data_IF_468350274702
#
_entry.id   IF_468350274702
#
_cell.length_a   1.000
_cell.length_b   1.000
_cell.length_c   1.000
_cell.angle_alpha   90.00
_cell.angle_beta   90.00
_cell.angle_gamma   90.00
#
_symmetry.space_group_name_H-M   'P 1'
#
loop_
_entity.id
_entity.type
_entity.pdbx_description
1 polymer ?
#
# COMPACT_ATOMS: atom_id res chain seq x y z
N UNK A 1 -20.58 68.24 -62.12
CA UNK A 1 -20.21 69.46 -60.86
C UNK A 1 -21.19 69.34 -60.19
N UNK A 2 -20.83 69.53 -58.81
CA UNK A 2 -21.65 70.17 -57.27
C UNK A 2 -21.99 68.63 -56.96
N UNK A 3 -21.33 68.63 -55.17
CA UNK A 3 -21.71 67.96 -53.91
C UNK A 3 -22.96 68.54 -53.66
N UNK A 4 -23.71 67.53 -52.45
CA UNK A 4 -24.27 67.23 -51.31
C UNK A 4 -25.14 66.27 -50.98
N UNK A 5 -24.89 65.91 -50.00
CA UNK A 5 -25.29 65.77 -48.73
C UNK A 5 -26.71 65.86 -48.50
N UNK A 6 -27.20 64.56 -47.63
CA UNK A 6 -28.27 65.00 -46.60
C UNK A 6 -28.47 63.56 -46.19
N UNK A 7 -28.94 63.13 -44.89
CA UNK A 7 -29.32 61.41 -44.20
C UNK A 7 -30.78 62.33 -43.45
N UNK A 8 -31.33 61.15 -42.47
CA UNK A 8 -31.11 59.81 -42.49
C UNK A 8 -32.74 59.80 -42.41
N UNK A 9 -32.71 58.13 -42.70
CA UNK A 9 -33.76 57.34 -42.78
C UNK A 9 -34.19 56.33 -42.15
N UNK A 10 -35.09 56.25 -41.01
CA UNK A 10 -35.29 55.34 -39.64
C UNK A 10 -35.09 53.84 -40.81
N UNK A 11 -34.50 52.36 -40.04
CA UNK A 11 -34.31 51.45 -40.40
C UNK A 11 -34.98 50.70 -38.96
N UNK A 12 -35.78 49.66 -38.46
CA UNK A 12 -36.19 49.11 -37.74
C UNK A 12 -35.37 47.46 -38.00
N UNK A 13 -33.88 47.37 -37.06
CA UNK A 13 -33.51 45.69 -37.29
C UNK A 13 -33.96 45.38 -35.90
N UNK A 14 -34.53 44.16 -36.19
CA UNK A 14 -34.48 43.09 -35.00
C UNK A 14 -33.15 42.45 -34.37
N UNK A 15 -32.96 43.01 -33.26
CA UNK A 15 -31.68 41.51 -32.70
C UNK A 15 -32.29 40.41 -32.12
N UNK A 16 -32.06 39.98 -33.19
CA UNK A 16 -31.97 38.12 -32.34
C UNK A 16 -30.82 38.47 -31.27
N UNK A 17 -31.43 38.46 -29.99
CA UNK A 17 -30.45 37.90 -29.17
C UNK A 17 -30.24 36.04 -28.91
N UNK A 18 -29.03 35.75 -29.47
CA UNK A 18 -28.27 34.65 -29.13
C UNK A 18 -28.13 34.66 -28.31
N UNK A 19 -28.39 33.93 -26.72
CA UNK A 19 -28.11 34.05 -25.58
C UNK A 19 -27.07 32.79 -25.51
N UNK A 20 -25.26 32.44 -25.85
CA UNK A 20 -24.90 31.53 -25.34
C UNK A 20 -24.86 31.11 -23.79
N UNK A 21 -25.17 30.32 -23.96
CA UNK A 21 -25.43 29.58 -22.56
C UNK A 21 -23.77 28.81 -22.33
N UNK A 22 -22.87 29.14 -21.87
CA UNK A 22 -21.47 28.31 -21.43
C UNK A 22 -22.32 27.31 -20.77
N UNK A 23 -21.86 26.56 -20.94
CA UNK A 23 -22.13 25.36 -20.51
C UNK A 23 -20.74 24.89 -19.65
N UNK A 24 -20.53 25.00 -18.51
CA UNK A 24 -19.45 24.89 -16.94
C UNK A 24 -19.41 23.69 -16.96
N UNK A 25 -17.39 23.37 -17.77
CA UNK A 25 -17.62 21.72 -17.39
C UNK A 25 -17.42 21.74 -16.02
N UNK A 26 -18.46 21.00 -15.51
CA UNK A 26 -18.31 20.30 -14.24
C UNK A 26 -16.74 19.59 -14.13
N UNK A 27 -15.96 20.57 -13.23
CA UNK A 27 -14.86 19.35 -12.47
C UNK A 27 -15.41 17.76 -11.88
N UNK A 28 -15.36 17.19 -12.46
CA UNK A 28 -15.33 15.71 -12.21
C UNK A 28 -14.31 15.58 -10.77
N UNK A 29 -14.96 16.10 -9.56
CA UNK A 29 -14.17 15.88 -8.73
C UNK A 29 -13.59 14.47 -8.60
N UNK A 30 -12.14 13.86 -8.83
CA UNK A 30 -11.98 12.83 -8.79
C UNK A 30 -11.76 12.31 -7.81
N UNK A 31 -12.85 11.29 -6.93
CA UNK A 31 -12.26 10.70 -5.71
C UNK A 31 -11.00 10.56 -5.64
N UNK A 32 -10.55 10.56 -4.84
CA UNK A 32 -9.28 9.63 -4.30
C UNK A 32 -8.59 8.69 -4.12
N UNK A 33 -8.15 7.76 -4.78
CA UNK A 33 -7.64 6.34 -5.01
C UNK A 33 -6.75 6.08 -4.20
N UNK A 34 -7.04 4.64 -3.71
CA UNK A 34 -5.75 4.02 -3.04
C UNK A 34 -5.96 2.59 -3.39
N UNK A 35 -6.21 1.84 -4.66
CA UNK A 35 -6.24 0.86 -5.19
C UNK A 35 -5.44 -0.58 -4.79
N UNK A 36 -4.55 -0.13 -4.30
CA UNK A 36 -3.62 -1.51 -3.73
C UNK A 36 -2.74 -1.36 -2.29
N UNK A 37 -1.92 -2.32 -2.08
CA UNK A 37 -0.98 -2.05 -1.01
C UNK A 37 0.07 -0.49 -0.86
N UNK A 38 0.16 0.07 0.26
CA UNK A 38 0.69 1.44 0.18
C UNK A 38 0.39 2.62 -0.79
N UNK A 39 -0.98 2.30 -1.43
CA UNK A 39 -1.60 3.67 -2.31
C UNK A 39 -1.05 3.20 -3.43
N UNK A 40 -1.44 4.44 -4.83
CA UNK A 40 -1.17 4.36 -5.99
C UNK A 40 0.29 3.85 -6.61
N UNK A 41 1.74 4.66 -5.91
CA UNK A 41 2.55 3.97 -5.75
C UNK A 41 3.37 2.85 -4.68
N UNK A 42 2.91 2.63 -4.24
CA UNK A 42 2.92 1.55 -3.10
C UNK A 42 4.28 2.34 -1.96
N UNK A 43 4.09 3.82 -1.67
CA UNK A 43 5.24 4.19 -0.90
C UNK A 43 4.53 5.03 0.05
N UNK A 44 3.33 4.54 0.45
CA UNK A 44 2.56 4.96 1.24
C UNK A 44 2.03 6.36 1.46
N UNK A 45 2.15 7.17 0.59
CA UNK A 45 1.59 8.74 0.21
C UNK A 45 0.47 8.71 -0.36
N UNK A 46 -0.43 9.91 -0.15
CA UNK A 46 -1.61 9.99 -0.93
C UNK A 46 -0.94 11.48 -1.33
N UNK A 47 -1.73 11.56 -2.18
CA UNK A 47 -1.72 13.14 -3.24
C UNK A 47 -2.71 13.33 -2.55
N UNK A 48 -2.96 14.28 -1.34
CA UNK A 48 -3.75 15.11 -1.01
C UNK A 48 -3.34 16.71 -0.56
N UNK A 49 -4.65 17.29 -0.27
CA UNK A 49 -4.45 18.58 0.36
C UNK A 49 -5.42 18.79 1.72
N UNK A 50 -5.66 19.42 2.24
CA UNK A 50 -6.74 20.16 3.15
C UNK A 50 -6.80 18.56 4.56
N UNK A 51 -5.97 18.65 4.76
CA UNK A 51 -5.83 17.42 6.03
C UNK A 51 -5.61 18.76 7.18
N UNK A 52 -6.54 18.25 8.25
CA UNK A 52 -6.50 19.09 9.14
C UNK A 52 -5.00 19.76 10.50
N UNK A 53 -4.65 20.98 10.48
CA UNK A 53 -4.00 21.13 11.14
C UNK A 53 -3.43 20.37 12.80
N UNK A 54 -4.81 19.60 13.19
CA UNK A 54 -5.07 19.15 14.53
C UNK A 54 -6.30 18.26 14.51
N UNK A 55 -6.66 17.70 15.88
CA UNK A 55 -8.20 17.32 16.34
C UNK A 55 -8.06 17.58 17.04
N UNK A 56 -9.45 17.63 17.76
CA UNK A 56 -9.85 17.91 18.90
C UNK A 56 -9.51 16.82 19.91
N UNK A 57 -9.56 16.58 21.11
CA UNK A 57 -9.09 15.42 22.22
C UNK A 57 -9.73 14.11 21.89
N UNK A 58 -10.90 14.19 21.23
CA UNK A 58 -11.84 12.79 21.11
C UNK A 58 -11.11 12.45 19.46
N UNK A 59 -10.42 12.94 19.28
CA UNK A 59 -9.69 12.57 17.53
C UNK A 59 -10.56 13.04 16.53
N UNK A 60 -10.16 13.14 15.43
CA UNK A 60 -10.76 12.99 14.21
C UNK A 60 -12.64 12.76 13.65
N UNK A 61 -13.19 13.51 13.39
CA UNK A 61 -14.71 12.82 13.18
C UNK A 61 -14.85 11.77 12.73
N UNK A 62 -15.33 10.32 13.31
CA UNK A 62 -15.64 9.39 12.84
C UNK A 62 -16.99 9.33 12.14
N UNK A 63 -16.69 9.07 10.87
CA UNK A 63 -17.73 9.05 9.44
C UNK A 63 -18.84 7.71 10.36
N UNK A 64 -18.38 6.32 10.28
CA UNK A 64 -19.02 5.56 10.98
C UNK A 64 -17.61 4.66 11.15
N UNK A 65 -18.21 3.09 11.91
CA UNK A 65 -17.40 2.24 12.65
C UNK A 65 -18.40 1.07 12.83
N UNK A 66 -18.10 -0.19 12.52
CA UNK A 66 -18.72 -1.15 12.72
C UNK A 66 -17.71 -2.49 12.97
N UNK A 67 -18.11 -3.98 13.83
CA UNK A 67 -16.61 -4.98 13.58
C UNK A 67 -16.83 -5.39 12.22
N UNK A 68 -15.88 -6.32 12.28
CA UNK A 68 -15.82 -6.79 10.69
C UNK A 68 -15.42 -8.25 11.18
N UNK A 69 -14.27 -8.90 11.20
CA UNK A 69 -13.63 -10.08 11.51
C UNK A 69 -12.20 -10.08 11.44
N UNK A 70 -11.53 -11.16 12.07
CA UNK A 70 -10.05 -11.63 11.92
C UNK A 70 -9.51 -11.50 10.81
N UNK A 71 -8.09 -10.49 10.80
CA UNK A 71 -7.27 -10.06 9.53
C UNK A 71 -6.44 -8.69 9.65
N UNK A 72 -5.36 -8.51 9.14
CA UNK A 72 -4.65 -7.64 8.74
C UNK A 72 -4.60 -7.37 7.53
N UNK A 73 -5.62 -7.53 6.50
CA UNK A 73 -5.89 -7.32 5.45
C UNK A 73 -6.13 -5.72 5.32
N UNK A 74 -4.81 -4.75 4.90
CA UNK A 74 -5.14 -3.17 4.55
C UNK A 74 -6.29 -2.95 3.58
N UNK A 75 -6.95 -2.05 3.58
CA UNK A 75 -8.23 -1.85 2.69
C UNK A 75 -7.59 -0.82 1.54
N UNK A 76 -8.06 -1.38 0.23
CA UNK A 76 -7.70 -0.95 -1.27
C UNK A 76 -9.60 0.29 -1.72
N UNK A 77 -9.49 1.28 -1.81
CA UNK A 77 -10.33 2.22 -2.06
C UNK A 77 -10.52 2.61 -3.71
N UNK A 78 -11.47 2.35 -4.20
CA UNK A 78 -11.48 2.37 -5.77
C UNK A 78 -13.22 3.28 -6.09
N UNK A 79 -13.11 4.30 -6.69
CA UNK A 79 -14.40 4.50 -6.62
C UNK A 79 -15.37 4.97 -6.03
N UNK A 80 -15.38 5.24 -4.98
CA UNK A 80 -16.34 5.12 -3.43
C UNK A 80 -16.54 3.67 -3.05
N UNK A 81 -16.02 2.69 -2.98
CA UNK A 81 -15.94 1.58 -2.87
C UNK A 81 -14.40 1.23 -1.70
N UNK A 82 -14.54 0.44 -1.07
CA UNK A 82 -13.42 -0.05 0.06
C UNK A 82 -13.22 -1.46 -0.49
N UNK A 83 -12.33 -2.29 -0.43
CA UNK A 83 -11.89 -3.41 -0.67
C UNK A 83 -10.93 -4.26 0.79
N UNK A 84 -11.37 -5.17 1.17
CA UNK A 84 -10.40 -5.52 2.00
C UNK A 84 -10.44 -7.32 2.51
N UNK A 85 -10.29 -8.06 3.15
CA UNK A 85 -10.28 -9.09 3.66
C UNK A 85 -10.54 -9.73 5.40
N UNK A 86 -11.59 -10.57 5.68
CA UNK A 86 -11.19 -11.20 6.90
C UNK A 86 -11.26 -12.09 6.85
N UNK A 87 -11.54 -13.10 8.25
CA UNK A 87 -11.46 -14.39 8.36
C UNK A 87 -13.24 -14.68 9.22
N UNK A 88 -13.98 -15.53 9.16
CA UNK A 88 -15.23 -15.54 9.60
C UNK A 88 -15.42 -16.84 9.89
N UNK A 89 -15.38 -17.71 11.05
CA UNK A 89 -15.59 -19.03 11.75
C UNK A 89 -14.50 -19.71 10.62
N UNK A 90 -14.48 -20.25 9.24
CA UNK A 90 -14.08 -21.48 8.70
C UNK A 90 -13.73 -20.73 7.46
N UNK A 91 -14.35 -19.60 6.49
CA UNK A 91 -14.48 -19.18 5.66
C UNK A 91 -13.49 -17.79 6.06
N UNK A 92 -12.56 -17.56 4.78
CA UNK A 92 -11.84 -16.39 4.56
C UNK A 92 -13.09 -15.76 3.73
N UNK A 93 -13.09 -14.07 3.73
CA UNK A 93 -14.05 -13.43 2.88
C UNK A 93 -13.67 -12.44 2.46
N UNK A 94 -13.67 -11.84 1.13
CA UNK A 94 -13.44 -10.86 0.61
C UNK A 94 -14.39 -10.44 0.12
N UNK A 95 -14.17 -8.97 0.64
CA UNK A 95 -15.51 -7.60 0.63
C UNK A 95 -15.58 -6.45 0.09
N UNK A 96 -16.34 -6.13 -0.46
CA UNK A 96 -16.78 -4.43 -0.85
C UNK A 96 -17.51 -4.10 0.20
N UNK A 97 -17.34 -2.75 0.56
CA UNK A 97 -17.84 -1.28 1.29
C UNK A 97 -18.09 -0.86 0.44
N UNK A 98 -19.36 0.19 0.95
CA UNK A 98 -19.89 1.34 0.50
C UNK A 98 -18.40 2.60 1.66
N UNK A 99 -18.13 3.10 1.22
CA UNK A 99 -16.62 4.34 1.37
C UNK A 99 -17.75 4.98 2.57
N UNK A 100 -19.15 5.74 2.23
CA UNK A 100 -19.40 6.59 2.37
C UNK A 100 -19.97 6.11 4.01
N UNK A 101 -20.95 5.07 4.01
CA UNK A 101 -21.59 4.15 5.10
C UNK A 101 -21.09 3.09 5.52
N UNK A 102 -20.13 2.25 5.19
CA UNK A 102 -19.15 1.10 5.89
C UNK A 102 -20.25 0.26 5.49
N UNK A 103 -21.26 0.18 4.94
CA UNK A 103 -22.48 -0.90 4.26
C UNK A 103 -22.00 -1.67 3.23
N UNK A 104 -22.19 -3.00 3.37
CA UNK A 104 -21.34 -4.41 2.63
C UNK A 104 -22.41 -4.06 1.35
N UNK A 105 -21.58 -3.90 0.44
CA UNK A 105 -21.86 -3.97 -1.12
C UNK A 105 -22.23 -5.49 -1.68
N UNK A 106 -20.79 -6.12 -1.02
CA UNK A 106 -21.34 -7.77 -1.70
C UNK A 106 -19.86 -8.56 -0.71
N UNK A 107 -20.41 -9.61 -1.16
CA UNK A 107 -19.06 -10.49 -0.41
C UNK A 107 -18.39 -11.81 -1.32
N UNK A 108 -17.52 -12.65 -1.27
CA UNK A 108 -16.92 -14.00 -1.69
C UNK A 108 -16.42 -14.11 -0.54
N UNK A 109 -17.05 -15.55 0.02
CA UNK A 109 -16.79 -16.43 0.90
C UNK A 109 -15.96 -17.97 0.66
N UNK A 110 -14.73 -18.42 0.96
CA UNK A 110 -14.63 -19.27 0.57
C UNK A 110 -14.20 -20.12 2.04
N UNK A 111 -14.34 -20.98 1.73
CA UNK A 111 -14.10 -21.97 2.42
C UNK A 111 -12.36 -22.53 2.98
N UNK A 112 -11.98 -22.55 3.86
CA UNK A 112 -10.22 -22.24 4.45
C UNK A 112 -10.09 -23.01 5.48
N UNK A 113 -8.90 -23.76 5.49
CA UNK A 113 -8.25 -24.85 5.76
C UNK A 113 -8.53 -24.41 7.65
N UNK A 114 -7.92 -24.98 8.76
CA UNK A 114 -7.73 -24.84 10.14
C UNK A 114 -6.58 -24.17 9.68
N UNK A 115 -6.16 -22.45 10.26
CA UNK A 115 -4.75 -22.21 10.73
C UNK A 115 -4.19 -22.78 11.34
N UNK A 116 -2.48 -22.79 10.90
CA UNK A 116 -1.74 -23.49 12.07
C UNK A 116 -2.17 -22.69 13.21
N UNK A 117 -1.05 -23.33 14.05
CA UNK A 117 -0.91 -22.84 15.67
C UNK A 117 -0.27 -21.83 15.52
N UNK A 118 0.73 -21.00 15.36
CA UNK A 118 0.81 -19.95 14.68
C UNK A 118 0.11 -18.93 13.96
N UNK A 119 -0.64 -19.15 13.08
CA UNK A 119 -1.66 -18.36 12.79
C UNK A 119 -2.96 -18.10 13.93
N UNK A 120 -3.55 -19.19 14.54
CA UNK A 120 -4.22 -18.96 15.52
C UNK A 120 -3.77 -18.14 16.67
N UNK A 121 -2.43 -18.26 16.91
CA UNK A 121 -1.86 -17.26 17.96
C UNK A 121 -1.76 -15.72 17.31
N UNK A 122 -0.72 -15.40 16.22
CA UNK A 122 -0.91 -14.09 15.80
C UNK A 122 -1.67 -13.52 14.95
N UNK A 123 -2.77 -14.42 14.55
CA UNK A 123 -4.06 -13.57 13.94
C UNK A 123 -4.10 -14.73 12.70
N UNK A 124 -5.48 -15.50 12.70
CA UNK A 124 -5.90 -16.51 11.96
C UNK A 124 -6.41 -16.45 10.67
N UNK A 125 -6.58 -14.68 10.28
CA UNK A 125 -7.49 -14.16 9.14
C UNK A 125 -6.27 -13.78 8.16
N UNK A 126 -6.92 -12.81 6.92
CA UNK A 126 -5.69 -12.64 5.98
C UNK A 126 -5.04 -11.34 5.72
N UNK A 127 -3.80 -11.86 5.73
CA UNK A 127 -2.72 -10.03 5.59
C UNK A 127 -2.64 -9.70 4.49
N UNK A 128 -2.50 -10.08 3.22
CA UNK A 128 -2.50 -9.60 2.27
C UNK A 128 -3.87 -8.23 1.87
N UNK A 129 -3.09 -7.39 0.91
CA UNK A 129 -4.17 -6.03 0.98
C UNK A 129 -4.64 -6.43 -0.84
N UNK A 130 -5.76 -6.75 -1.09
CA UNK A 130 -6.47 -6.76 -2.59
C UNK A 130 -5.84 -5.68 -3.35
N UNK A 131 -5.63 -6.16 -4.52
CA UNK A 131 -5.46 -5.10 -5.62
C UNK A 131 -6.86 -4.77 -6.44
N UNK A 132 -6.88 -3.64 -6.52
CA UNK A 132 -8.04 -3.04 -7.81
C UNK A 132 -7.17 -3.19 -9.12
N UNK A 133 -7.53 -3.22 -10.30
CA UNK A 133 -7.04 -3.39 -11.10
C UNK A 133 -8.29 -2.97 -12.63
N UNK A 134 -8.34 -2.11 -13.19
CA UNK A 134 -9.35 -2.47 -14.21
C UNK A 134 -10.60 -2.54 -13.63
N UNK A 135 -11.66 -3.45 -13.92
CA UNK A 135 -12.70 -3.53 -13.61
C UNK A 135 -12.33 -4.94 -12.33
N UNK A 136 -11.32 -5.16 -12.00
CA UNK A 136 -11.17 -6.49 -11.22
C UNK A 136 -10.47 -5.98 -9.83
N UNK A 137 -10.44 -7.32 -8.65
CA UNK A 137 -10.09 -7.12 -7.43
C UNK A 137 -9.23 -8.30 -7.35
N UNK A 138 -7.96 -8.60 -7.04
CA UNK A 138 -7.14 -9.71 -6.89
C UNK A 138 -7.05 -9.36 -5.63
N UNK A 139 -7.43 -10.84 -4.74
CA UNK A 139 -7.09 -11.24 -3.68
C UNK A 139 -6.44 -12.47 -3.03
N UNK A 140 -5.10 -12.49 -2.34
CA UNK A 140 -4.38 -13.50 -1.90
C UNK A 140 -5.05 -14.06 -0.19
N UNK A 141 -5.51 -15.00 0.27
CA UNK A 141 -6.22 -15.68 1.30
C UNK A 141 -4.31 -15.96 1.97
N UNK A 142 -4.61 -16.53 3.39
CA UNK A 142 -3.43 -16.80 4.38
C UNK A 142 -2.42 -17.82 3.78
N UNK A 143 -3.25 -18.82 3.01
CA UNK A 143 -2.62 -20.00 2.61
C UNK A 143 -2.20 -19.53 1.23
N UNK A 144 -2.71 -18.66 0.19
CA UNK A 144 -1.89 -18.58 -1.20
C UNK A 144 -3.02 -18.62 -1.91
N UNK A 145 -4.13 -19.13 -1.36
CA UNK A 145 -5.56 -18.91 -2.43
C UNK A 145 -5.32 -17.77 -3.34
N UNK A 146 -5.77 -17.86 -4.17
CA UNK A 146 -5.54 -15.99 -5.20
C UNK A 146 -6.98 -16.27 -5.73
N UNK A 147 -7.68 -15.03 -5.82
CA UNK A 147 -8.97 -14.95 -6.49
C UNK A 147 -8.99 -13.41 -6.91
N UNK A 148 -9.50 -13.69 -8.51
CA UNK A 148 -10.10 -12.44 -9.52
C UNK A 148 -11.18 -12.74 -9.30
N UNK A 149 -11.77 -11.50 -8.65
CA UNK A 149 -13.07 -11.29 -8.55
C UNK A 149 -13.67 -9.91 -9.60
N UNK A 150 -14.59 -10.07 -9.64
CA UNK A 150 -15.35 -8.60 -10.67
C UNK A 150 -15.79 -7.59 -9.57
N UNK A 151 -15.31 -6.87 -9.69
CA UNK A 151 -14.80 -5.41 -8.37
C UNK A 151 -16.70 -4.48 -8.15
N UNK A 152 -17.21 -5.04 -9.39
CA UNK A 152 -18.43 -4.25 -8.61
C UNK A 152 -19.38 -5.31 -8.45
N UNK A 153 -19.72 -6.59 -8.53
CA UNK A 153 -20.37 -8.20 -8.60
C UNK A 153 -19.68 -9.01 -7.24
N UNK A 154 -18.61 -9.06 -7.27
CA UNK A 154 -17.82 -9.86 -6.39
C UNK A 154 -17.71 -11.57 -7.09
N UNK A 155 -18.38 -11.58 -8.03
CA UNK A 155 -18.30 -12.71 -8.73
C UNK A 155 -16.94 -12.92 -9.04
N UNK A 156 -16.51 -14.47 -9.09
CA UNK A 156 -15.29 -14.96 -9.25
C UNK A 156 -14.91 -15.16 -10.86
N UNK A 157 -13.53 -14.28 -11.20
CA UNK A 157 -13.51 -14.88 -12.55
C UNK A 157 -12.58 -15.84 -12.94
N UNK A 158 -11.73 -16.21 -11.90
CA UNK A 158 -10.57 -17.32 -12.13
C UNK A 158 -9.94 -17.24 -10.70
N UNK A 159 -9.50 -18.41 -9.98
CA UNK A 159 -8.61 -18.70 -8.97
C UNK A 159 -7.45 -19.66 -9.25
N UNK A 160 -6.54 -19.17 -8.15
CA UNK A 160 -5.55 -20.36 -8.20
C UNK A 160 -4.95 -20.81 -6.94
N UNK A 161 -4.42 -22.02 -6.29
CA UNK A 161 -4.13 -22.45 -5.24
C UNK A 161 -2.68 -22.82 -5.45
N UNK A 162 -1.87 -21.68 -4.70
CA UNK A 162 -0.49 -21.93 -5.01
C UNK A 162 0.31 -22.96 -4.30
N UNK A 163 -0.68 -23.23 -3.52
CA UNK A 163 -0.12 -24.72 -2.44
C UNK A 163 0.14 -25.67 -3.61
N UNK A 164 -0.63 -25.98 -4.23
CA UNK A 164 -1.42 -27.05 -5.39
C UNK A 164 -0.86 -26.99 -6.34
N UNK A 165 -0.56 -25.94 -7.05
CA UNK A 165 -0.23 -25.87 -8.10
C UNK A 165 1.67 -25.35 -8.66
N UNK A 166 1.94 -25.00 -7.22
CA UNK A 166 3.51 -24.50 -7.26
C UNK A 166 4.14 -25.49 -6.15
N UNK A 167 3.32 -26.26 -5.05
CA UNK A 167 3.95 -26.82 -4.00
C UNK A 167 4.62 -25.60 -3.06
N UNK A 168 3.44 -24.32 -2.86
CA UNK A 168 4.16 -23.30 -2.53
C UNK A 168 3.86 -23.98 -0.80
N UNK A 169 5.24 -23.92 0.62
CA UNK A 169 4.82 -24.56 1.46
C UNK A 169 4.08 -22.83 2.30
N UNK A 170 2.91 -24.00 2.94
CA UNK A 170 1.91 -23.00 3.73
C UNK A 170 3.34 -22.41 4.85
N UNK A 171 3.07 -20.74 4.72
CA UNK A 171 4.05 -20.02 5.80
C UNK A 171 3.48 -20.43 6.95
N UNK A 172 3.89 -20.61 8.12
CA UNK A 172 3.99 -20.40 9.47
C UNK A 172 2.81 -19.57 10.14
N UNK A 173 3.52 -18.16 9.99
CA UNK A 173 2.35 -17.35 9.93
C UNK A 173 1.49 -16.51 8.95
N UNK A 174 1.11 -17.30 7.51
CA UNK A 174 0.44 -16.65 7.40
C UNK A 174 1.34 -16.21 6.00
N UNK A 175 0.75 -16.10 4.23
CA UNK A 175 1.13 -15.13 3.53
C UNK A 175 0.15 -14.05 3.87
N UNK A 176 1.26 -12.53 3.33
CA UNK A 176 0.71 -11.95 3.79
C UNK A 176 1.32 -10.73 2.62
N UNK A 177 2.43 -11.01 1.73
CA UNK A 177 2.54 -10.38 -0.01
C UNK A 177 1.29 -10.00 -0.62
N UNK A 178 1.35 -8.76 -1.15
CA UNK A 178 0.31 -8.19 -2.00
C UNK A 178 0.25 -8.21 -3.29
N UNK A 179 -0.39 -8.69 -4.01
CA UNK A 179 -0.27 -8.54 -5.68
C UNK A 179 -0.30 -7.41 -6.21
N UNK A 180 1.05 -7.49 -7.48
CA UNK A 180 1.05 -6.25 -7.97
C UNK A 180 0.59 -6.42 -9.58
N UNK A 181 -0.25 -5.30 -10.26
CA UNK A 181 -0.32 -5.28 -11.71
C UNK A 181 0.91 -4.86 -12.63
N UNK A 182 1.18 -5.31 -13.59
CA UNK A 182 2.15 -4.55 -14.17
C UNK A 182 1.73 -4.85 -15.80
N UNK A 183 0.98 -3.85 -16.49
CA UNK A 183 0.54 -4.22 -17.88
C UNK A 183 -0.67 -5.11 -17.70
N UNK A 184 -0.69 -5.90 -18.20
CA UNK A 184 -1.88 -7.28 -18.82
C UNK A 184 -1.89 -8.32 -17.57
N UNK A 185 -1.26 -8.08 -16.73
CA UNK A 185 -0.58 -9.45 -15.94
C UNK A 185 -0.70 -8.37 -14.40
N UNK A 186 -0.59 -9.80 -13.53
CA UNK A 186 -0.63 -9.70 -11.86
C UNK A 186 0.36 -10.30 -11.61
N UNK A 187 0.77 -10.03 -10.85
CA UNK A 187 2.78 -10.86 -9.96
C UNK A 187 2.34 -10.98 -8.63
N UNK A 188 2.86 -11.92 -8.27
CA UNK A 188 2.76 -12.28 -6.95
C UNK A 188 4.52 -13.01 -6.40
N UNK A 189 5.24 -12.37 -5.29
CA UNK A 189 5.78 -13.80 -4.75
C UNK A 189 5.18 -15.06 -4.14
N UNK A 190 5.55 -16.40 -4.96
CA UNK A 190 4.86 -17.50 -4.39
C UNK A 190 6.31 -18.08 -3.41
N UNK A 191 7.57 -17.71 -3.89
CA UNK A 191 8.55 -18.97 -3.34
C UNK A 191 8.74 -20.16 -3.86
N UNK A 192 9.83 -20.89 -3.83
CA UNK A 192 10.24 -22.32 -4.43
C UNK A 192 10.99 -22.14 -5.41
N UNK A 193 11.14 -23.09 -6.47
CA UNK A 193 12.03 -23.37 -7.39
C UNK A 193 11.58 -23.02 -8.43
N UNK A 194 11.83 -22.44 -9.65
CA UNK A 194 11.61 -21.94 -10.84
C UNK A 194 10.29 -21.19 -10.82
N UNK A 195 9.83 -20.83 -9.48
CA UNK A 195 8.37 -20.34 -9.55
C UNK A 195 8.12 -19.33 -8.40
N UNK A 196 9.50 -18.75 -7.41
CA UNK A 196 9.17 -17.92 -7.07
C UNK A 196 8.37 -16.50 -6.66
N UNK A 197 8.70 -15.83 -8.23
CA UNK A 197 7.50 -15.19 -8.73
C UNK A 197 6.75 -15.56 -9.78
N UNK A 198 5.62 -15.60 -9.55
CA UNK A 198 5.08 -15.93 -10.69
C UNK A 198 4.22 -14.60 -11.40
N UNK A 199 3.70 -14.46 -12.31
CA UNK A 199 2.62 -13.32 -13.18
C UNK A 199 1.71 -14.53 -13.94
N UNK A 200 0.34 -13.68 -13.33
CA UNK A 200 -0.62 -14.11 -13.89
C UNK A 200 -1.23 -13.08 -14.92
N UNK A 201 -2.05 -13.65 -16.20
CA UNK A 201 -2.66 -12.73 -17.19
C UNK A 201 -4.08 -12.41 -16.14
N UNK A 202 -4.00 -11.26 -16.50
CA UNK A 202 -5.32 -10.48 -15.88
C UNK A 202 -6.84 -10.86 -16.27
N UNK A 203 -6.51 -11.27 -17.73
CA UNK A 203 -7.78 -11.53 -18.26
C UNK A 203 -8.52 -13.00 -17.95
N UNK A 204 -7.68 -13.76 -17.82
CA UNK A 204 -7.98 -15.39 -17.34
C UNK A 204 -7.05 -16.27 -16.46
N UNK A 205 -6.60 -15.84 -15.80
CA UNK A 205 -5.44 -16.04 -14.68
C UNK A 205 -4.48 -16.92 -15.54
N UNK A 206 -4.20 -17.14 -16.57
CA UNK A 206 -3.02 -17.97 -17.19
C UNK A 206 -2.19 -17.56 -16.86
N UNK A 207 -0.82 -18.20 -16.61
CA UNK A 207 0.22 -18.02 -16.22
C UNK A 207 1.21 -17.52 -17.15
N UNK A 208 1.50 -16.30 -17.06
CA UNK A 208 2.13 -15.66 -18.40
C UNK A 208 3.88 -15.81 -18.31
N UNK A 209 4.41 -15.89 -16.91
CA UNK A 209 5.90 -16.34 -16.56
C UNK A 209 5.79 -17.45 -15.17
N UNK A 210 7.15 -17.65 -15.06
CA UNK A 210 6.94 -18.41 -13.26
C UNK A 210 8.70 -18.18 -13.64
N UNK A 211 9.49 -18.10 -12.43
CA UNK A 211 10.74 -17.59 -12.10
C UNK A 211 11.41 -17.54 -11.30
N UNK A 212 12.73 -17.85 -11.45
CA UNK A 212 13.58 -17.80 -10.13
C UNK A 212 13.10 -19.09 -8.62
N UNK A 213 14.33 -18.85 -7.61
CA UNK A 213 14.52 -19.84 -6.51
C UNK A 213 14.70 -19.12 -5.91
N UNK A 214 13.87 -18.48 -4.64
CA UNK A 214 13.74 -17.82 -3.38
C UNK A 214 12.68 -18.46 -2.72
N UNK A 215 13.22 -18.57 -1.68
CA UNK A 215 12.36 -18.69 -0.61
C UNK A 215 11.18 -17.61 -0.26
N UNK A 216 9.69 -17.42 0.04
CA UNK A 216 8.88 -16.93 0.00
C UNK A 216 8.49 -15.74 1.63
N UNK A 217 8.86 -14.61 1.35
CA UNK A 217 8.74 -13.99 2.49
C UNK A 217 7.92 -12.85 2.60
N UNK A 218 7.37 -12.23 3.82
CA UNK A 218 6.09 -11.06 3.89
C UNK A 218 6.00 -9.92 3.14
N UNK A 219 6.99 -9.68 2.49
CA UNK A 219 6.81 -8.13 2.45
C UNK A 219 6.42 -8.53 0.84
N UNK A 220 5.65 -6.94 0.44
CA UNK A 220 4.88 -6.97 -0.44
C UNK A 220 6.10 -6.55 -2.08
N UNK A 221 5.75 -6.86 -2.66
CA UNK A 221 6.83 -6.36 -3.65
C UNK A 221 6.44 -5.04 -4.20
N UNK A 222 7.33 -4.16 -4.79
CA UNK A 222 7.23 -2.79 -5.42
C UNK A 222 7.72 -3.14 -6.74
N UNK A 223 7.87 -1.63 -7.78
CA UNK A 223 7.47 -0.96 -8.73
C UNK A 223 8.69 0.17 -9.10
N UNK A 224 9.81 -0.39 -9.42
CA UNK A 224 10.77 0.59 -9.23
C UNK A 224 11.16 1.25 -10.86
N UNK A 225 11.45 2.45 -11.12
CA UNK A 225 11.69 2.93 -12.57
C UNK A 225 13.25 3.15 -12.10
N UNK A 226 14.07 2.65 -13.07
CA UNK A 226 15.75 2.81 -12.64
C UNK A 226 16.18 3.41 -14.33
N UNK A 227 16.73 4.29 -14.11
CA UNK A 227 17.32 4.40 -15.81
C UNK A 227 16.67 4.57 -17.04
N UNK A 228 15.07 4.36 -16.86
CA UNK A 228 14.32 4.39 -18.00
C UNK A 228 13.90 2.87 -17.80
N UNK A 229 14.31 2.26 -16.99
CA UNK A 229 13.45 0.14 -16.85
C UNK A 229 12.45 0.32 -15.73
N UNK A 230 11.71 -0.13 -16.01
CA UNK A 230 10.38 -0.93 -14.88
C UNK A 230 11.64 -2.22 -14.30
N UNK A 231 11.60 -2.22 -13.11
CA UNK A 231 11.97 -3.30 -12.27
C UNK A 231 11.15 -3.47 -11.38
N UNK A 232 10.74 -5.16 -11.03
CA UNK A 232 10.10 -5.44 -9.69
C UNK A 232 11.00 -5.94 -8.83
N UNK A 233 10.51 -5.12 -7.63
CA UNK A 233 11.57 -5.40 -6.44
C UNK A 233 10.72 -6.39 -5.21
N UNK A 234 11.44 -7.66 -5.29
CA UNK A 234 10.83 -8.40 -4.22
C UNK A 234 11.87 -8.86 -3.17
N UNK A 235 11.34 -8.56 -2.16
CA UNK A 235 12.04 -8.66 -0.55
C UNK A 235 11.35 -10.70 -0.31
N UNK A 236 12.68 -11.40 -0.23
CA UNK A 236 12.49 -12.79 -0.40
C UNK A 236 13.00 -12.98 0.82
N UNK A 237 13.03 -14.27 0.86
CA UNK A 237 13.64 -14.36 2.71
C UNK A 237 15.21 -14.54 3.00
N UNK A 238 16.17 -14.55 2.24
CA UNK A 238 17.30 -14.52 2.30
C UNK A 238 18.07 -13.38 1.10
N UNK A 239 17.35 -12.59 0.23
CA UNK A 239 17.41 -11.77 -0.71
C UNK A 239 16.72 -10.84 -0.83
N UNK A 240 16.99 -9.43 -0.92
CA UNK A 240 15.94 -8.89 -2.13
C UNK A 240 16.78 -8.81 -3.63
N UNK A 241 15.53 -8.76 -4.45
CA UNK A 241 16.03 -9.01 -6.00
C UNK A 241 15.31 -7.75 -6.75
N UNK A 242 15.92 -7.61 -7.96
CA UNK A 242 15.45 -6.78 -9.41
C UNK A 242 14.87 -7.63 -10.34
N UNK A 243 13.97 -7.91 -10.46
CA UNK A 243 13.59 -8.76 -11.72
C UNK A 243 12.76 -7.41 -12.81
N UNK A 244 13.26 -8.30 -14.07
CA UNK A 244 11.98 -7.45 -15.28
C UNK A 244 10.46 -7.97 -14.73
N UNK A 245 9.78 -7.18 -14.47
CA UNK A 245 8.14 -7.32 -14.34
C UNK A 245 7.72 -7.86 -15.91
N UNK A 246 8.26 -7.71 -17.02
CA UNK A 246 7.85 -8.31 -18.53
C UNK A 246 8.02 -9.48 -18.64
N UNK A 247 8.95 -10.48 -17.68
CA UNK A 247 9.34 -11.28 -18.40
C UNK A 247 9.68 -12.60 -17.21
N UNK A 248 10.27 -11.86 -15.53
CA UNK A 248 10.61 -12.48 -14.60
C UNK A 248 12.23 -12.72 -14.43
N UNK A 249 12.66 -11.98 -15.74
CA UNK A 249 14.23 -12.30 -15.71
C UNK A 249 15.38 -11.65 -14.63
N UNK A 250 16.13 -12.65 -13.80
CA UNK A 250 16.52 -11.89 -12.65
C UNK A 250 17.50 -10.40 -13.67
N UNK A 251 17.55 -9.50 -12.74
CA UNK A 251 18.73 -8.25 -13.27
C UNK A 251 19.56 -7.63 -11.99
N UNK A 252 19.34 -8.29 -10.69
CA UNK A 252 20.35 -8.07 -9.62
C UNK A 252 19.66 -8.83 -8.48
N UNK A 253 20.36 -9.05 -7.49
CA UNK A 253 20.19 -9.53 -6.41
C UNK A 253 20.86 -9.15 -5.01
N UNK A 254 20.64 -9.12 -4.22
CA UNK A 254 21.74 -8.47 -2.52
C UNK A 254 21.36 -8.89 -1.42
N UNK A 255 22.13 -9.63 -0.90
CA UNK A 255 21.32 -10.67 0.34
C UNK A 255 21.23 -9.90 1.45
N UNK A 256 20.48 -10.24 2.66
CA UNK A 256 19.68 -10.02 3.42
C UNK A 256 18.45 -10.97 4.23
N UNK A 257 19.47 -11.97 4.99
CA UNK A 257 18.53 -13.09 5.23
C UNK A 257 18.47 -12.87 6.80
N UNK A 258 16.94 -13.06 7.22
CA UNK A 258 16.64 -12.74 8.48
C UNK A 258 16.61 -14.08 9.46
N UNK A 259 16.06 -13.89 10.56
CA UNK A 259 15.95 -15.11 11.80
C UNK A 259 14.40 -15.60 11.06
N UNK A 260 14.12 -16.83 11.12
CA UNK A 260 12.74 -17.24 10.36
C UNK A 260 12.20 -16.71 8.86
N UNK A 261 13.52 -16.26 8.37
CA UNK A 261 12.83 -15.15 7.04
C UNK A 261 12.01 -14.56 7.02
N UNK A 262 11.53 -13.45 8.23
CA UNK A 262 10.39 -12.75 8.24
C UNK A 262 11.05 -11.61 7.60
N UNK A 263 11.48 -11.31 6.53
CA UNK A 263 11.49 -10.08 5.80
C UNK A 263 10.12 -8.93 5.63
N UNK A 264 9.60 -8.42 6.79
CA UNK A 264 8.35 -7.99 6.92
C UNK A 264 8.15 -6.59 5.86
N UNK A 265 9.15 -5.62 6.17
CA UNK A 265 8.92 -3.99 6.03
C UNK A 265 9.06 -4.39 4.49
N UNK A 266 8.04 -3.32 3.86
CA UNK A 266 8.15 -3.12 2.29
C UNK A 266 9.55 -2.51 2.25
N UNK A 267 9.99 -2.41 1.15
CA UNK A 267 11.20 -1.64 1.18
C UNK A 267 11.15 -0.04 0.64
N UNK A 268 11.44 0.74 0.58
CA UNK A 268 11.35 2.38 0.19
C UNK A 268 12.16 2.54 -0.86
N UNK A 269 11.73 2.89 -1.68
CA UNK A 269 12.29 3.76 -2.88
C UNK A 269 12.44 5.02 -3.44
N UNK A 270 13.49 5.63 -4.01
CA UNK A 270 13.18 6.83 -3.81
C UNK A 270 14.44 7.37 -4.58
N UNK A 271 14.26 9.03 -4.35
CA UNK A 271 15.78 9.93 -4.94
C UNK A 271 17.07 9.52 -5.02
N UNK A 272 17.94 9.70 -6.16
CA UNK A 272 19.10 9.04 -5.66
C UNK A 272 19.43 7.50 -6.10
N UNK A 273 18.11 6.91 -6.97
CA UNK A 273 18.20 5.67 -6.74
C UNK A 273 18.69 4.70 -6.09
N UNK A 274 17.85 5.29 -4.42
CA UNK A 274 18.24 4.71 -3.41
C UNK A 274 17.10 3.53 -2.88
N UNK A 275 17.78 2.45 -2.66
CA UNK A 275 16.23 1.79 -2.08
C UNK A 275 16.83 1.03 -0.46
N UNK A 276 15.91 1.90 0.64
CA UNK A 276 15.86 1.66 1.83
C UNK A 276 15.34 0.10 1.71
N UNK A 277 15.98 -0.27 2.78
CA UNK A 277 14.95 -1.98 3.36
C UNK A 277 15.69 -2.07 4.89
N UNK A 278 14.49 -2.93 5.61
CA UNK A 278 14.74 -3.16 6.82
C UNK A 278 14.35 -4.45 7.46
N UNK A 279 14.79 -5.29 8.44
CA UNK A 279 14.50 -6.25 8.76
C UNK A 279 14.64 -6.45 10.77
N UNK A 280 13.69 -6.81 11.22
CA UNK A 280 13.99 -6.96 12.93
C UNK A 280 14.42 -8.46 12.57
N UNK A 281 14.32 -9.24 13.72
CA UNK A 281 14.68 -10.09 14.14
C UNK A 281 16.17 -10.35 13.61
N UNK A 282 16.98 -9.65 14.75
CA UNK A 282 18.47 -9.61 14.06
C UNK A 282 19.01 -9.09 13.03
N UNK A 283 18.56 -8.40 12.04
CA UNK A 283 19.37 -8.32 10.53
C UNK A 283 19.48 -6.98 10.89
N UNK A 284 18.57 -5.89 10.87
CA UNK A 284 18.81 -4.50 10.89
C UNK A 284 18.21 -4.02 9.30
N UNK A 285 18.83 -1.86 9.26
CA UNK A 285 18.48 -1.87 8.03
C UNK A 285 19.73 -1.61 6.94
N UNK A 286 19.51 -1.79 5.92
CA UNK A 286 20.61 -1.09 5.14
C UNK A 286 20.01 -0.27 4.25
N UNK A 287 20.25 0.33 3.01
CA UNK A 287 20.50 0.89 1.80
C UNK A 287 21.00 0.97 0.79
N UNK A 288 20.57 0.19 -0.31
CA UNK A 288 21.32 0.19 -1.45
C UNK A 288 21.47 1.43 -2.87
N UNK A 289 22.14 1.83 -3.53
CA UNK A 289 22.01 2.17 -4.62
C UNK A 289 22.20 1.62 -5.61
N UNK A 290 21.23 1.69 -6.80
CA UNK A 290 21.26 0.92 -8.17
C UNK A 290 21.53 2.09 -9.00
N UNK A 291 22.25 1.37 -10.01
CA UNK A 291 22.51 2.43 -11.16
C UNK A 291 22.78 1.47 -12.36
N UNK A 292 22.56 1.65 -13.72
CA UNK A 292 22.18 0.96 -14.80
C UNK A 292 24.01 1.44 -15.42
N UNK A 293 24.76 0.32 -16.22
CA UNK A 293 25.77 -0.07 -17.09
C UNK A 293 25.37 -0.73 -18.14
N UNK A 294 24.72 -0.21 -19.68
CA UNK A 294 24.00 -0.95 -20.40
C UNK A 294 22.64 -1.46 -20.12
N UNK A 295 22.48 -3.18 -20.32
CA UNK A 295 21.99 -3.81 -19.94
C UNK A 295 22.46 -4.57 -17.99
N UNK A 296 23.01 -4.28 -18.21
CA UNK A 296 23.57 -4.37 -16.17
C UNK A 296 22.96 -3.58 -15.35
N UNK A 297 22.15 -4.19 -14.53
CA UNK A 297 21.81 -3.28 -13.18
C UNK A 297 23.15 -3.25 -12.34
N UNK A 298 23.70 -2.45 -11.70
CA UNK A 298 24.81 -2.59 -10.58
C UNK A 298 24.13 -1.91 -9.53
N UNK A 299 24.34 -2.84 -7.71
CA UNK A 299 24.20 -2.96 -6.65
C UNK A 299 25.45 -2.50 -5.98
N UNK A 300 25.36 -1.34 -5.22
CA UNK A 300 25.97 -0.77 -4.02
C UNK A 300 25.47 -0.83 -2.62
N UNK A 301 25.59 -1.43 -2.18
CA UNK A 301 25.38 -1.12 -0.38
C UNK A 301 26.56 -0.09 -0.34
N UNK A 302 25.57 1.35 0.71
CA UNK A 302 26.05 2.76 0.92
C UNK A 302 26.17 2.52 2.75
N UNK A 303 25.16 1.69 3.13
CA UNK A 303 25.55 1.45 4.77
C UNK A 303 24.31 -0.13 4.94
N UNK A 304 24.94 -0.48 6.36
CA UNK A 304 24.23 -1.20 7.03
C UNK A 304 24.09 -0.66 8.46
N UNK A 305 23.24 -0.77 9.26
CA UNK A 305 22.59 -0.53 10.32
C UNK A 305 22.20 -1.86 11.17
N UNK A 306 22.50 -2.81 11.84
CA UNK A 306 21.90 -3.92 12.91
C UNK A 306 20.92 -3.68 13.74
N UNK A 307 21.24 -2.26 14.43
CA UNK A 307 20.21 -1.79 14.99
C UNK A 307 19.03 -0.95 15.09
N UNK A 308 18.87 -0.69 13.59
CA UNK A 308 17.87 0.03 12.65
C UNK A 308 17.50 -1.20 12.50
N UNK A 309 15.91 -1.60 13.21
CA UNK A 309 15.03 -2.63 12.63
C UNK A 309 13.36 -2.03 12.36
N UNK A 310 12.79 -2.33 11.43
CA UNK A 310 11.66 -2.55 11.45
C UNK A 310 10.75 -3.60 11.37
N UNK A 311 9.93 -3.46 12.49
CA UNK A 311 9.46 -4.97 13.21
C UNK A 311 8.33 -5.44 12.09
N UNK A 312 7.24 -5.22 13.01
CA UNK A 312 5.65 -5.42 11.96
C UNK A 312 5.41 -3.48 12.00
N UNK A 313 5.41 -3.51 10.44
CA UNK A 313 5.20 -1.91 10.32
C UNK A 313 5.58 -1.50 8.93
N UNK A 314 5.55 -0.35 8.48
CA UNK A 314 6.27 0.02 7.10
C UNK A 314 6.79 1.85 7.27
N UNK A 315 7.64 1.94 6.56
CA UNK A 315 8.47 3.16 6.46
C UNK A 315 7.90 3.94 5.28
N UNK A 316 8.48 5.39 5.42
CA UNK A 316 7.61 6.45 4.20
C UNK A 316 9.50 7.04 4.35
N UNK A 317 9.20 7.14 3.11
CA UNK A 317 10.50 8.12 2.83
C UNK A 317 10.00 9.66 2.27
N UNK A 318 10.18 10.64 3.26
CA UNK A 318 10.11 12.56 2.48
C UNK A 318 11.46 13.15 2.53
N UNK A 319 11.80 12.92 1.36
CA UNK A 319 13.39 14.33 0.77
C UNK A 319 14.38 12.87 1.34
N UNK A 320 15.08 13.10 1.38
CA UNK A 320 16.61 12.56 1.83
C UNK A 320 16.24 11.99 3.40
N UNK A 321 14.87 11.61 3.68
CA UNK A 321 14.92 11.34 5.17
C UNK A 321 13.73 9.96 5.10
N UNK A 322 14.01 8.69 5.62
CA UNK A 322 13.06 7.66 6.05
C UNK A 322 12.51 7.78 7.26
N UNK A 323 11.20 7.83 7.38
CA UNK A 323 10.63 7.42 8.98
C UNK A 323 10.16 5.88 9.21
N UNK A 324 10.29 5.71 10.12
CA UNK A 324 9.67 4.55 10.63
C UNK A 324 9.45 3.85 12.14
N UNK A 325 9.03 3.04 12.85
CA UNK A 325 9.04 2.62 13.98
C UNK A 325 10.23 1.54 14.09
N UNK A 326 11.21 1.99 14.84
CA UNK A 326 12.80 0.83 14.90
C UNK A 326 12.55 0.18 16.15
N UNK A 327 12.25 -1.18 15.93
CA UNK A 327 12.31 -2.03 17.28
C UNK A 327 12.39 -3.85 17.08
N UNK A 328 11.92 -4.07 18.08
CA UNK A 328 11.98 -5.97 18.03
C UNK A 328 11.30 -6.30 18.81
N UNK A 329 11.12 -7.55 19.28
CA UNK A 329 10.25 -7.98 20.75
C UNK A 329 10.39 -6.59 22.41
N UNK A 330 11.54 -5.48 21.96
CA UNK A 330 11.24 -4.49 22.94
C UNK A 330 10.54 -3.37 22.77
N UNK A 331 11.33 -1.96 23.46
CA UNK A 331 10.81 -1.34 23.08
C UNK A 331 11.09 -0.53 21.57
N UNK A 332 10.29 -0.03 20.69
CA UNK A 332 10.54 0.67 19.35
C UNK A 332 10.01 1.36 19.87
N UNK A 333 10.96 2.92 19.09
CA UNK A 333 10.92 4.26 18.82
C UNK A 333 10.43 4.57 16.90
N UNK A 334 10.01 5.64 17.05
CA UNK A 334 9.95 6.08 16.16
C UNK A 334 11.12 7.12 15.44
N UNK A 335 11.62 7.00 14.27
CA UNK A 335 13.03 7.39 14.32
C UNK A 335 12.73 8.11 12.86
N UNK A 336 14.17 9.23 12.65
CA UNK A 336 14.17 9.72 11.71
C UNK A 336 15.49 9.53 10.93
N UNK A 337 15.81 8.50 9.61
CA UNK A 337 17.32 8.28 9.79
C UNK A 337 17.11 8.63 8.12
N UNK A 338 18.55 9.56 7.86
CA UNK A 338 19.60 10.30 6.78
C UNK A 338 19.43 8.93 5.90
N UNK A 339 18.76 8.41 4.65
CA UNK A 339 18.50 7.40 3.73
C UNK A 339 20.01 7.09 2.98
N UNK A 340 20.89 8.46 3.02
CA UNK A 340 22.29 8.44 2.34
C UNK A 340 23.25 8.03 3.46
N UNK A 341 23.53 8.19 4.36
CA UNK A 341 24.29 8.43 5.49
C UNK A 341 23.66 7.04 6.49
N UNK A 342 22.87 6.94 6.64
CA UNK A 342 22.28 5.69 7.73
C UNK A 342 22.50 6.43 9.02
N UNK A 343 22.70 7.64 9.23
CA UNK A 343 22.89 8.36 10.42
C UNK A 343 21.43 9.04 11.03
N UNK A 344 20.97 8.36 12.24
CA UNK A 344 19.81 8.23 13.03
C UNK A 344 19.75 9.81 13.22
N UNK A 345 18.95 10.79 12.51
CA UNK A 345 18.57 11.81 13.36
C UNK A 345 17.72 12.59 14.70
N UNK A 346 16.93 11.22 14.59
CA UNK A 346 16.47 11.53 15.87
C UNK A 346 15.75 10.17 16.69
N UNK A 347 15.37 9.79 17.60
CA UNK A 347 14.10 9.13 17.98
C UNK A 347 13.50 9.59 19.07
N UNK A 348 11.34 9.21 18.61
CA UNK A 348 11.07 9.41 19.59
C UNK A 348 10.27 8.33 20.29
N UNK A 349 9.52 8.34 21.73
CA UNK A 349 9.02 7.01 22.67
C UNK A 349 7.86 7.63 22.07
N UNK A 350 6.61 6.37 22.16
CA UNK A 350 4.97 6.47 22.75
C UNK A 350 4.79 6.13 21.03
N UNK A 351 5.44 5.74 20.36
CA UNK A 351 4.80 4.96 18.88
C UNK A 351 5.53 3.61 18.16
N UNK A 352 5.17 2.64 19.46
CA UNK A 352 5.83 1.26 18.86
C UNK A 352 5.36 0.53 17.76
N UNK A 353 5.51 0.18 17.15
CA UNK A 353 5.51 -0.79 15.85
C UNK A 353 4.50 0.18 15.15
N UNK A 354 4.67 1.27 14.61
CA UNK A 354 3.87 2.15 13.82
C UNK A 354 3.99 2.28 12.52
N UNK A 355 2.40 2.43 12.06
CA UNK A 355 2.33 2.07 10.75
C UNK A 355 2.41 3.81 10.18
N UNK A 356 2.87 4.54 9.26
CA UNK A 356 3.12 5.61 8.04
C UNK A 356 2.55 5.95 7.24
N UNK A 357 1.62 6.69 7.26
CA UNK A 357 1.23 7.18 5.78
C UNK A 357 1.18 8.68 5.60
N UNK A 358 2.05 9.27 4.69
CA UNK A 358 2.08 10.51 4.25
C UNK A 358 0.80 11.50 3.66
N UNK A 359 0.90 12.40 3.52
CA UNK A 359 -0.19 13.59 2.66
C UNK A 359 -0.40 14.70 3.34
N UNK A 360 -0.27 15.89 2.53
CA UNK A 360 -0.33 17.60 2.68
C UNK A 360 0.49 17.66 3.99
N UNK A 361 2.09 17.06 3.81
CA UNK A 361 2.66 17.32 4.55
C UNK A 361 3.10 16.86 5.81
N UNK A 362 2.31 16.06 6.21
CA UNK A 362 1.74 15.69 7.82
C UNK A 362 2.19 13.99 7.46
N UNK A 363 2.42 13.21 8.71
CA UNK A 363 2.55 11.87 9.05
C UNK A 363 1.18 12.18 9.96
N UNK A 364 0.29 10.90 9.24
CA UNK A 364 -0.62 9.79 10.19
C UNK A 364 0.11 8.61 10.48
N UNK A 365 -0.15 8.30 11.96
CA UNK A 365 1.07 7.66 12.74
C UNK A 365 -0.11 6.46 13.21
N UNK A 366 -0.18 5.55 12.99
CA UNK A 366 -0.90 4.29 13.72
C UNK A 366 -0.10 3.38 14.39
N UNK A 367 -0.26 3.47 16.03
CA UNK A 367 1.05 2.01 16.43
C UNK A 367 -0.10 1.06 16.88
N UNK A 368 0.81 0.09 17.18
CA UNK A 368 0.34 -1.32 17.44
C UNK A 368 -0.76 -1.42 18.37
N UNK A 369 -0.65 -0.37 19.13
CA UNK A 369 -1.93 -0.27 20.57
C UNK A 369 -3.27 0.22 19.85
N UNK A 370 -3.43 0.91 18.47
CA UNK A 370 -4.41 1.46 18.26
C UNK A 370 -4.34 3.41 18.53
N UNK A 371 -3.34 3.50 18.81
CA UNK A 371 -3.47 5.12 18.95
C UNK A 371 -2.93 5.74 17.64
N UNK A 372 -3.81 6.57 17.23
CA UNK A 372 -3.90 7.43 16.08
C UNK A 372 -3.08 8.77 16.54
N UNK A 373 -1.78 9.30 15.52
CA UNK A 373 -1.57 10.94 15.47
C UNK A 373 -1.28 11.31 14.32
N UNK A 374 -1.67 12.88 14.49
CA UNK A 374 -0.91 13.65 13.45
C UNK A 374 0.14 14.48 13.46
N UNK A 375 0.88 14.46 12.67
CA UNK A 375 2.52 15.32 13.24
C UNK A 375 3.15 15.40 12.15
N UNK A 376 3.71 16.80 12.24
CA UNK A 376 5.28 16.96 10.93
C UNK A 376 5.98 16.51 11.39
N UNK A 377 7.02 16.08 10.12
CA UNK A 377 8.13 15.65 10.37
C UNK A 377 9.22 16.28 9.78
N UNK A 378 10.15 16.92 10.28
CA UNK A 378 11.69 16.91 9.98
C UNK A 378 12.82 16.33 10.56
N UNK A 379 13.69 16.61 9.49
CA UNK A 379 15.22 16.50 10.03
C UNK A 379 15.77 16.32 11.60
N UNK A 380 15.09 17.51 12.11
CA UNK A 380 15.22 18.14 13.50
C UNK A 380 14.44 17.21 14.75
N UNK A 381 13.17 17.56 13.89
CA UNK A 381 12.45 16.69 15.41
C UNK A 381 10.82 16.11 14.34
N UNK A 382 10.33 15.68 15.52
CA UNK A 382 8.84 15.02 15.09
C UNK A 382 7.89 16.36 15.98
N UNK A 383 6.98 16.44 15.11
CA UNK A 383 5.85 17.87 16.40
C UNK A 383 5.17 16.96 16.09
N UNK A 384 4.33 16.51 16.84
CA UNK A 384 2.53 15.97 17.26
C UNK A 384 1.56 16.65 17.19
N UNK A 385 0.68 17.06 16.38
CA UNK A 385 0.03 18.08 16.61
C UNK A 385 -1.45 17.46 17.25
N UNK A 386 -1.73 16.62 16.80
CA UNK A 386 -2.88 15.70 17.98
C UNK A 386 -2.52 13.81 17.75
N UNK A 387 -3.40 13.09 19.01
CA UNK A 387 -3.32 12.24 19.10
C UNK A 387 -4.35 11.70 20.06
N UNK A 388 -4.67 10.89 19.78
CA UNK A 388 -6.02 9.89 20.19
C UNK A 388 -5.95 7.91 20.13
N UNK A 389 -6.78 7.95 21.33
CA UNK A 389 -6.50 6.21 21.63
C UNK A 389 -7.84 5.88 20.70
N UNK A 390 -8.06 5.66 19.74
CA UNK A 390 -8.75 5.00 18.25
C UNK A 390 -9.10 3.64 18.32
N UNK A 391 -8.05 2.63 18.10
CA UNK A 391 -8.51 1.38 18.42
C UNK A 391 -7.80 0.76 19.27
N UNK A 392 -8.61 -0.63 20.03
CA UNK A 392 -8.56 -1.45 21.51
C UNK A 392 -7.92 -2.69 20.82
N UNK A 393 -7.63 -2.94 19.82
CA UNK A 393 -6.94 -4.18 19.21
C UNK A 393 -5.57 -4.01 18.96
N UNK A 394 -4.58 -5.04 18.53
CA UNK A 394 -3.34 -5.04 18.01
C UNK A 394 -3.79 -4.54 16.60
N UNK A 395 -3.40 -3.65 16.51
CA UNK A 395 -3.54 -2.54 15.37
C UNK A 395 -2.28 -2.34 14.04
N UNK A 396 -2.10 -3.50 13.61
CA UNK A 396 -0.93 -3.89 12.82
C UNK A 396 -1.36 -3.76 11.32
N UNK A 397 -2.35 -3.41 11.05
CA UNK A 397 -2.69 -2.79 9.30
C UNK A 397 -2.32 -1.27 9.15
N UNK A 398 -1.54 -1.36 8.15
CA UNK A 398 -1.67 -0.02 7.56
C UNK A 398 -2.60 0.71 7.30
N UNK A 399 -3.08 2.20 7.92
CA UNK A 399 -3.77 2.91 8.03
C UNK A 399 -3.79 2.80 5.53
N UNK A 400 -5.46 3.61 5.55
CA UNK A 400 -5.76 3.65 4.29
C UNK A 400 -6.00 5.50 3.91
N UNK A 401 -4.98 6.35 2.95
CA UNK A 401 -5.88 7.71 3.19
C UNK A 401 -6.12 8.23 2.00
N UNK A 402 -7.28 8.11 1.37
CA UNK A 402 -7.94 8.74 0.23
C UNK A 402 -8.74 9.89 0.24
N UNK A 403 -7.92 11.26 -0.23
CA UNK A 403 -8.36 12.47 -0.12
C UNK A 403 -8.32 12.72 1.53
N UNK A 404 -9.49 13.58 1.81
CA UNK A 404 -8.83 13.60 3.65
C UNK A 404 -9.99 12.14 4.45
N UNK A 405 -10.18 11.21 3.74
CA UNK A 405 -11.07 9.86 4.46
C UNK A 405 -10.05 9.09 4.68
N UNK A 406 -9.30 8.65 5.76
CA UNK A 406 -8.39 7.84 7.06
C UNK A 406 -9.55 6.88 7.07
N UNK A 407 -9.08 5.29 6.47
CA UNK A 407 -9.77 3.75 6.99
C UNK A 407 -8.75 3.34 7.62
N UNK A 408 -9.14 3.18 8.64
CA UNK A 408 -8.39 2.04 9.66
C UNK A 408 -8.85 0.98 10.15
N UNK A 409 -7.89 -0.38 10.44
CA UNK A 409 -8.62 -1.07 11.32
C UNK A 409 -7.66 -2.07 11.87
N UNK A 410 -8.72 -2.23 13.00
CA UNK A 410 -7.73 -3.19 14.18
C UNK A 410 -8.39 -4.91 13.46
N UNK A 411 -7.72 -5.84 14.37
CA UNK A 411 -7.77 -7.38 14.07
C UNK A 411 -9.81 -7.58 13.80
N UNK A 412 -10.59 -6.65 14.44
CA UNK A 412 -11.66 -6.69 14.38
C UNK A 412 -12.56 -5.89 14.04
N UNK A 413 -11.89 -4.30 13.86
CA UNK A 413 -12.80 -3.27 13.56
C UNK A 413 -12.27 -2.36 12.79
N UNK A 414 -13.55 -2.16 11.44
CA UNK A 414 -12.80 -1.32 10.75
C UNK A 414 -13.90 0.36 11.16
N UNK A 415 -13.19 1.29 10.71
CA UNK A 415 -13.49 2.33 10.83
C UNK A 415 -13.11 3.53 9.63
N UNK A 416 -13.72 4.06 9.29
CA UNK A 416 -13.96 5.66 8.71
C UNK A 416 -13.59 6.67 9.46
N UNK A 417 -12.55 7.90 9.18
CA UNK A 417 -12.46 9.05 9.81
C UNK A 417 -12.43 10.13 8.78
N UNK A 418 -12.92 11.48 8.80
CA UNK A 418 -12.56 12.82 8.48
C UNK A 418 -11.71 13.49 8.87
N UNK A 419 -10.42 13.66 8.04
CA UNK A 419 -8.69 14.14 8.76
C UNK A 419 -8.89 15.83 8.00
N UNK A 420 -10.21 16.12 7.65
CA UNK A 420 -10.00 17.82 7.35
C UNK A 420 -10.53 18.84 8.17
#
# INVERSE_FOLDING_TARGET
MIRRLLGPGRGLAWGCGVAAVAMGAAARTTIAQWPQWGGPNRDFKADCLGLASGWPQEGPRRVWSRELGEGYSAISVDDGALYTMYRRGDEEVVICLDAGTGKTLWEYAYSHSAPTKSMKEFGPGPHSTPLVAGDQVYAVGVTGLVHCLNKKSGQLAWSHDLVKEFGHEVMDRGYSASPIAYKDTVILPVGGTEHAVVAFKQADGSVAWKSQDFQCSHASPILIRLDGQDQLVCFMTKEIAGLNPADGALLWTHTHPTQWGANISTPVWGQGNLLFMSSAYDQGSRVIQLSRNGDKTQVQELWYARKLRIHHGNAVRVGDYVYGSSGDFGPALLMAVDVRTGKVAWRERGFAKANLVYGDGKLIILDEGGRLALATATPDKLEVHAKVELLKRNAWTVPTLAGTRLYVRDRKTIQALDLS
#
